data_IF_300092975377
#
_entry.id   IF_300092975377
#
_cell.length_a   1.000
_cell.length_b   1.000
_cell.length_c   1.000
_cell.angle_alpha   90.00
_cell.angle_beta   90.00
_cell.angle_gamma   90.00
#
_symmetry.space_group_name_H-M   'P 1'
#
loop_
_entity.id
_entity.type
_entity.pdbx_description
1 polymer ?
#
# COMPACT_ATOMS: atom_id res chain seq x y z
N UNK A 1 4.58 1.61 -22.50
CA UNK A 1 5.75 2.62 -21.89
C UNK A 1 4.72 3.81 -22.51
N UNK A 2 4.50 3.99 -23.64
CA UNK A 2 3.96 5.44 -24.14
C UNK A 2 2.54 5.83 -23.98
N UNK A 3 1.75 5.23 -23.30
CA UNK A 3 1.02 5.78 -22.27
C UNK A 3 1.49 6.48 -21.08
N UNK A 4 2.06 5.82 -20.29
CA UNK A 4 2.51 6.62 -19.09
C UNK A 4 3.49 7.41 -19.01
N UNK A 5 4.42 7.42 -20.04
CA UNK A 5 5.61 8.50 -20.22
C UNK A 5 5.09 9.49 -20.94
N UNK A 6 4.85 8.76 -22.42
CA UNK A 6 4.85 9.87 -23.43
C UNK A 6 3.57 11.03 -23.52
N UNK A 7 1.93 10.38 -23.03
CA UNK A 7 1.10 11.11 -22.91
C UNK A 7 0.81 11.16 -21.70
N UNK A 8 0.75 10.32 -20.65
CA UNK A 8 1.03 10.59 -19.06
C UNK A 8 1.88 12.17 -18.26
N UNK A 9 3.19 11.82 -19.44
CA UNK A 9 4.00 12.54 -18.84
C UNK A 9 5.17 11.96 -17.75
N UNK A 10 5.24 11.00 -17.56
CA UNK A 10 5.64 9.70 -16.55
C UNK A 10 5.26 9.79 -15.29
N UNK A 11 6.22 9.60 -14.50
CA UNK A 11 5.84 9.46 -12.85
C UNK A 11 6.29 11.32 -12.05
N UNK A 12 5.31 11.51 -11.22
CA UNK A 12 5.25 12.61 -10.42
C UNK A 12 6.60 12.82 -9.77
N UNK A 13 7.09 14.12 -9.80
CA UNK A 13 8.59 14.96 -8.83
C UNK A 13 9.58 13.94 -9.02
N UNK A 14 9.61 13.39 -10.67
CA UNK A 14 10.77 12.21 -10.83
C UNK A 14 10.82 10.87 -10.21
N UNK A 15 9.87 10.58 -9.21
CA UNK A 15 9.95 9.42 -8.82
C UNK A 15 9.91 8.10 -10.06
N UNK A 16 10.66 7.23 -9.29
CA UNK A 16 10.32 5.71 -10.37
C UNK A 16 9.38 5.49 -9.90
N UNK A 17 8.78 4.94 -11.19
CA UNK A 17 7.59 3.62 -11.56
C UNK A 17 8.06 2.60 -10.87
N UNK A 18 6.66 2.33 -10.52
CA UNK A 18 6.88 0.49 -9.56
C UNK A 18 5.62 -0.03 -9.92
N UNK A 19 4.07 0.30 -10.53
CA UNK A 19 3.83 -0.42 -11.07
C UNK A 19 2.63 0.15 -11.55
N UNK A 20 1.28 -0.42 -12.12
CA UNK A 20 0.11 0.06 -13.05
C UNK A 20 -0.93 -0.81 -12.74
N UNK A 21 -2.00 -0.36 -12.13
CA UNK A 21 -3.50 -0.78 -11.98
C UNK A 21 -3.94 -0.89 -12.93
N UNK A 22 -4.50 -1.67 -13.91
CA UNK A 22 -5.19 -1.64 -15.22
C UNK A 22 -6.68 -2.34 -14.75
N UNK A 23 -7.85 -1.96 -15.70
CA UNK A 23 -9.62 -2.61 -15.45
C UNK A 23 -9.62 -2.12 -14.22
N UNK A 24 -9.38 -1.52 -13.53
CA UNK A 24 -10.19 -0.91 -11.81
C UNK A 24 -10.11 -1.80 -11.06
N UNK A 25 -10.83 -1.67 -9.86
CA UNK A 25 -10.53 -2.57 -8.72
C UNK A 25 -10.12 -4.40 -9.23
N UNK A 26 -11.18 -4.60 -10.33
CA UNK A 26 -11.19 -5.95 -10.82
C UNK A 26 -9.51 -6.20 -11.73
N UNK A 27 -9.04 -5.67 -11.93
CA UNK A 27 -7.96 -6.27 -12.59
C UNK A 27 -6.68 -6.44 -12.04
N UNK A 28 -5.89 -6.21 -12.84
CA UNK A 28 -4.42 -6.51 -12.08
C UNK A 28 -3.44 -5.61 -11.81
N UNK A 29 -2.19 -5.69 -11.07
CA UNK A 29 -1.08 -5.18 -10.83
C UNK A 29 0.04 -4.83 -11.98
N UNK A 30 0.12 -4.85 -13.07
CA UNK A 30 1.34 -4.95 -13.93
C UNK A 30 2.58 -3.76 -13.59
N UNK A 31 3.62 -4.80 -13.57
CA UNK A 31 5.49 -4.40 -13.05
C UNK A 31 5.64 -3.38 -14.39
N UNK A 32 7.17 -3.39 -14.43
CA UNK A 32 8.47 -2.24 -15.48
C UNK A 32 8.59 -3.63 -16.20
N UNK A 33 8.78 -4.73 -16.34
CA UNK A 33 8.67 -5.76 -16.96
C UNK A 33 7.56 -5.75 -18.08
N UNK A 34 6.08 -5.23 -17.79
CA UNK A 34 4.88 -5.16 -18.64
C UNK A 34 4.83 -3.94 -19.27
N UNK A 35 5.72 -3.04 -19.14
CA UNK A 35 5.69 -1.56 -19.71
C UNK A 35 5.43 -1.32 -21.35
N UNK A 36 6.17 -2.73 -21.72
CA UNK A 36 6.25 -2.58 -23.31
C UNK A 36 5.18 -3.68 -24.15
N UNK A 37 4.27 -3.88 -22.95
CA UNK A 37 3.09 -4.90 -23.91
C UNK A 37 2.08 -4.04 -24.31
N UNK A 38 1.40 -4.49 -25.08
CA UNK A 38 0.41 -3.90 -25.77
C UNK A 38 -0.78 -3.52 -25.11
N UNK A 39 -1.63 -2.62 -25.24
CA UNK A 39 -2.84 -2.14 -24.31
C UNK A 39 -3.95 -2.56 -25.10
N UNK A 40 -4.04 -3.93 -24.99
CA UNK A 40 -5.48 -4.82 -25.83
C UNK A 40 -5.81 -5.75 -24.91
N UNK A 41 -7.25 -6.13 -25.53
CA UNK A 41 -7.92 -7.33 -24.22
C UNK A 41 -6.70 -8.60 -24.06
N UNK A 42 -6.40 -9.22 -24.91
CA UNK A 42 -5.82 -10.64 -24.86
C UNK A 42 -4.53 -10.60 -24.43
N UNK A 43 -3.89 -9.57 -24.77
CA UNK A 43 -2.29 -9.10 -23.71
C UNK A 43 -2.52 -8.62 -22.04
N UNK A 44 -3.48 -8.23 -22.43
CA UNK A 44 -3.57 -7.81 -20.70
C UNK A 44 -4.41 -8.77 -19.78
N UNK A 45 -5.11 -9.73 -20.37
CA UNK A 45 -5.65 -10.69 -19.60
C UNK A 45 -4.43 -11.71 -19.57
N UNK A 46 -3.56 -11.93 -20.59
CA UNK A 46 -2.35 -13.14 -20.60
C UNK A 46 -1.37 -12.42 -19.38
N UNK A 47 -1.39 -11.11 -19.43
CA UNK A 47 -0.30 -10.62 -18.29
C UNK A 47 -0.82 -10.95 -17.09
N UNK A 48 -2.27 -11.21 -16.73
CA UNK A 48 -3.29 -11.25 -15.74
C UNK A 48 -3.46 -10.05 -15.34
N UNK A 49 -4.31 -9.05 -15.97
CA UNK A 49 -4.96 -8.03 -15.60
C UNK A 49 -6.08 -7.80 -16.36
N UNK A 50 -6.59 -6.52 -16.78
CA UNK A 50 -7.74 -6.52 -17.69
C UNK A 50 -7.56 -5.52 -18.49
N UNK A 51 -8.28 -5.17 -19.17
CA UNK A 51 -8.48 -3.78 -20.01
C UNK A 51 -9.76 -2.59 -18.80
N UNK A 52 -10.76 -3.55 -18.64
CA UNK A 52 -12.33 -2.87 -18.32
C UNK A 52 -12.69 -1.90 -18.78
N UNK A 53 -12.44 -0.49 -18.32
CA UNK A 53 -13.34 0.64 -18.98
C UNK A 53 -11.62 1.33 -19.42
N UNK A 54 -10.81 0.84 -19.54
CA UNK A 54 -9.93 1.75 -19.89
C UNK A 54 -9.14 2.42 -18.69
N UNK A 55 -9.38 2.64 -17.59
CA UNK A 55 -8.98 3.11 -16.23
C UNK A 55 -7.85 2.21 -16.02
N UNK A 56 -6.84 3.58 -15.53
CA UNK A 56 -5.33 2.93 -15.16
C UNK A 56 -5.18 4.04 -13.82
N UNK A 57 -4.26 3.51 -12.93
CA UNK A 57 -3.83 3.60 -11.73
C UNK A 57 -2.51 3.60 -11.95
N UNK A 58 -1.27 4.74 -12.04
CA UNK A 58 -0.14 4.79 -11.76
C UNK A 58 0.72 4.68 -10.62
N UNK A 59 1.70 4.04 -10.23
CA UNK A 59 1.80 3.72 -8.69
C UNK A 59 3.67 3.84 -8.99
N UNK A 60 3.80 5.17 -7.74
CA UNK A 60 4.69 5.09 -7.67
C UNK A 60 5.79 4.32 -6.58
N UNK A 61 7.59 4.77 -5.89
CA UNK A 61 8.04 3.73 -5.09
C UNK A 61 8.04 4.12 -4.18
N UNK A 62 6.98 5.21 -3.41
CA UNK A 62 6.36 5.23 -2.69
C UNK A 62 4.73 5.06 -2.15
N UNK A 63 4.42 4.08 -3.46
CA UNK A 63 3.23 3.43 -2.95
C UNK A 63 3.81 1.88 -2.39
N UNK A 64 2.45 1.44 -0.95
CA UNK A 64 2.71 0.15 -0.69
C UNK A 64 1.82 -0.58 -1.56
N UNK A 65 2.53 -1.45 -1.97
CA UNK A 65 1.53 -2.82 -2.54
C UNK A 65 0.30 -3.56 -1.51
N UNK A 66 0.74 -3.36 -0.67
CA UNK A 66 -0.12 -4.29 0.58
C UNK A 66 -0.95 -3.33 0.94
N UNK A 67 -0.80 -2.53 1.09
CA UNK A 67 -2.32 -1.14 1.06
C UNK A 67 -2.97 -0.69 0.05
N UNK A 68 -2.55 -0.50 -1.58
CA UNK A 68 -2.88 -0.80 -2.94
C UNK A 68 -4.28 -1.71 -2.98
N UNK A 69 -3.39 -2.92 -2.43
CA UNK A 69 -4.44 -4.84 -3.12
C UNK A 69 -5.76 -4.27 -1.64
N UNK A 70 -5.25 -3.45 -0.43
CA UNK A 70 -6.87 -3.17 0.53
C UNK A 70 -7.30 -2.40 -0.14
N UNK A 71 -6.99 -1.42 -0.72
CA UNK A 71 -7.70 0.13 -1.11
C UNK A 71 -8.27 -0.87 -2.52
N UNK A 72 -8.26 -1.52 -3.02
CA UNK A 72 -8.60 -2.07 -4.41
C UNK A 72 -10.24 -2.87 -3.46
N UNK A 73 -9.46 -3.62 -2.51
CA UNK A 73 -10.49 -4.57 -2.38
C UNK A 73 -11.52 -4.10 -1.06
N UNK A 74 -11.39 -2.82 -0.75
CA UNK A 74 -12.40 -1.82 -0.02
C UNK A 74 -13.56 -1.69 -1.11
N UNK A 75 -13.12 -1.18 -2.18
CA UNK A 75 -13.81 -1.36 -3.50
C UNK A 75 -15.06 -2.31 -3.15
N UNK A 76 -14.29 -3.66 -3.81
CA UNK A 76 -15.61 -4.49 -4.09
C UNK A 76 -16.03 -5.28 -2.63
N UNK A 77 -15.68 -4.64 -1.52
CA UNK A 77 -16.33 -5.56 -0.43
C UNK A 77 -18.06 -4.28 -0.40
N UNK A 78 -17.97 -2.94 -0.92
CA UNK A 78 -18.62 -2.30 -1.02
C UNK A 78 -19.59 -2.49 -1.92
N UNK A 79 -19.38 -3.04 -3.52
CA UNK A 79 -20.35 -3.00 -4.50
C UNK A 79 -20.66 -3.96 -4.65
N UNK A 80 -19.90 -5.36 -3.00
CA UNK A 80 -20.77 -6.85 -3.34
C UNK A 80 -22.14 -6.65 -3.43
N UNK A 81 -23.05 -7.09 -4.21
CA UNK A 81 -24.52 -7.72 -4.07
C UNK A 81 -25.03 -8.73 -2.79
N UNK A 82 -23.88 -9.45 -2.29
CA UNK A 82 -24.73 -9.67 -1.00
C UNK A 82 -24.73 -11.44 -1.37
N UNK A 83 -25.18 -11.68 -2.51
CA UNK A 83 -25.92 -13.06 -2.89
C UNK A 83 -25.11 -14.25 -2.45
N UNK A 84 -23.73 -14.34 -2.94
CA UNK A 84 -22.82 -15.33 -2.84
C UNK A 84 -22.08 -15.05 -2.03
N UNK A 85 -21.87 -16.30 -0.85
CA UNK A 85 -21.39 -16.81 0.05
C UNK A 85 -19.83 -16.49 -0.18
N UNK A 86 -18.94 -16.81 -0.73
CA UNK A 86 -17.41 -16.51 -1.28
C UNK A 86 -17.19 -15.05 -2.04
N UNK A 87 -18.23 -13.97 -2.37
CA UNK A 87 -17.94 -12.79 -2.74
C UNK A 87 -18.16 -12.30 -1.26
N UNK A 88 -19.57 -12.09 -1.01
CA UNK A 88 -19.90 -11.71 0.27
C UNK A 88 -18.53 -11.97 2.02
N UNK A 89 -18.76 -12.98 1.74
CA UNK A 89 -18.09 -13.18 2.96
C UNK A 89 -15.92 -13.19 2.96
N UNK A 90 -15.66 -14.08 1.94
CA UNK A 90 -14.58 -14.10 1.67
C UNK A 90 -14.05 -13.13 1.20
N UNK A 91 -14.63 -11.77 0.22
CA UNK A 91 -14.14 -10.20 0.39
C UNK A 91 -13.48 -10.15 1.92
N UNK A 92 -14.90 -9.85 2.73
CA UNK A 92 -14.40 -9.32 4.04
C UNK A 92 -13.51 -9.37 4.85
N UNK A 93 -13.19 -11.06 4.76
CA UNK A 93 -11.92 -12.16 5.41
C UNK A 93 -10.61 -11.50 4.78
N UNK A 94 -11.08 -11.31 3.20
CA UNK A 94 -9.59 -10.92 2.81
C UNK A 94 -9.43 -9.44 3.17
N UNK A 95 -10.20 -8.72 3.43
CA UNK A 95 -9.62 -7.20 4.02
C UNK A 95 -9.49 -7.16 5.16
N UNK A 96 -9.61 -8.41 6.17
CA UNK A 96 -9.54 -8.12 7.83
C UNK A 96 -7.77 -8.55 7.83
N UNK A 97 -7.55 -9.69 6.67
CA UNK A 97 -6.31 -10.41 6.59
C UNK A 97 -5.26 -9.11 6.17
N UNK A 98 -5.92 -8.54 5.43
CA UNK A 98 -5.02 -7.03 5.10
C UNK A 98 -4.86 -5.78 5.98
N UNK A 99 -6.30 -5.90 6.48
CA UNK A 99 -6.23 -4.97 7.95
C UNK A 99 -5.48 -5.33 8.43
N UNK A 100 -5.30 -6.47 8.98
CA UNK A 100 -3.66 -7.12 9.79
C UNK A 100 -2.60 -7.10 9.88
N UNK A 101 -2.24 -7.09 8.80
CA UNK A 101 -0.68 -6.77 7.61
C UNK A 101 -0.58 -5.82 8.10
N UNK A 102 -1.73 -4.88 7.39
CA UNK A 102 -0.75 -3.43 7.52
C UNK A 102 -1.43 -2.66 8.92
N UNK A 103 -1.11 -3.41 9.73
CA UNK A 103 -1.63 -2.89 11.34
C UNK A 103 -0.67 -3.51 11.72
N UNK A 104 0.61 -4.36 10.62
CA UNK A 104 1.29 -4.88 11.80
C UNK A 104 1.43 -6.19 12.93
N UNK A 105 0.06 -6.84 12.58
CA UNK A 105 -0.66 -7.65 13.17
C UNK A 105 -0.77 -9.06 12.45
N UNK A 106 -0.15 -8.78 11.18
CA UNK A 106 0.11 -9.83 10.34
C UNK A 106 0.59 -11.25 10.98
N UNK A 107 0.85 -12.18 10.85
CA UNK A 107 1.63 -13.46 10.71
C UNK A 107 1.67 -14.45 9.30
N UNK A 108 2.72 -14.68 9.33
CA UNK A 108 3.14 -15.68 8.13
C UNK A 108 2.08 -16.70 7.79
N UNK A 109 1.49 -17.29 8.46
CA UNK A 109 0.11 -18.09 8.05
C UNK A 109 -1.09 -16.82 7.84
N UNK A 110 -1.21 -16.22 7.79
CA UNK A 110 -1.94 -15.05 7.31
C UNK A 110 -1.36 -14.92 5.75
N UNK A 111 -0.65 -14.40 5.67
CA UNK A 111 0.02 -14.44 3.74
C UNK A 111 -0.80 -15.89 3.13
N UNK A 112 -0.02 -17.27 3.70
CA UNK A 112 -0.89 -18.49 3.12
C UNK A 112 -2.10 -18.04 2.87
N UNK A 113 -3.47 -17.98 4.24
CA UNK A 113 -4.32 -17.80 3.92
C UNK A 113 -5.04 -16.68 3.26
N UNK A 114 -4.12 -15.54 3.14
CA UNK A 114 -4.97 -14.71 1.94
C UNK A 114 -5.16 -15.18 0.71
N UNK A 115 -3.77 -15.88 0.26
CA UNK A 115 -3.30 -16.88 -1.43
C UNK A 115 -4.76 -17.50 -1.28
N UNK A 116 -4.68 -18.44 -0.34
CA UNK A 116 -5.47 -19.52 -0.46
C UNK A 116 -6.82 -19.16 -0.77
N UNK A 117 -7.41 -17.99 0.53
CA UNK A 117 -8.67 -17.85 0.01
C UNK A 117 -9.04 -16.37 -1.22
N UNK A 118 -7.75 -16.03 -1.50
CA UNK A 118 -7.84 -15.09 -2.84
C UNK A 118 -8.35 -16.49 -4.08
N UNK A 119 -7.47 -17.40 -4.07
CA UNK A 119 -8.19 -18.50 -4.99
C UNK A 119 -9.73 -19.04 -5.17
N UNK A 120 -9.87 -19.56 -3.98
CA UNK A 120 -11.19 -19.87 -3.29
C UNK A 120 -12.20 -18.89 -4.35
N UNK A 121 -12.20 -18.20 -3.48
CA UNK A 121 -13.52 -16.78 -4.35
C UNK A 121 -13.15 -16.55 -5.28
N UNK A 122 -12.07 -16.62 -6.55
CA UNK A 122 -11.81 -16.75 -7.62
C UNK A 122 -12.43 -17.53 -8.56
N UNK A 123 -12.45 -19.19 -7.75
CA UNK A 123 -12.67 -19.90 -8.61
C UNK A 123 -14.69 -20.27 -8.04
N UNK A 124 -14.81 -19.96 -7.04
CA UNK A 124 -16.25 -20.12 -6.68
C UNK A 124 -16.94 -19.38 -6.34
N UNK A 125 -16.41 -17.70 -6.71
CA UNK A 125 -17.82 -17.14 -6.54
C UNK A 125 -18.70 -16.85 -7.93
N UNK A 126 -20.03 -16.55 -8.04
CA UNK A 126 -21.16 -16.66 -9.00
C UNK A 126 -20.83 -15.62 -10.04
N UNK A 127 -19.89 -14.48 -9.81
CA UNK A 127 -20.44 -13.41 -10.70
C UNK A 127 -18.67 -12.34 -11.45
N UNK A 128 -18.64 -12.07 -12.28
CA UNK A 128 -17.47 -11.52 -12.29
C UNK A 128 -17.15 -10.62 -11.18
N UNK A 129 -17.67 -9.76 -10.43
CA UNK A 129 -17.09 -9.02 -9.91
C UNK A 129 -16.41 -10.13 -8.45
N UNK A 130 -17.24 -11.13 -8.30
CA UNK A 130 -16.54 -12.32 -7.00
C UNK A 130 -15.27 -13.09 -7.85
N UNK A 131 -15.43 -12.93 -8.74
CA UNK A 131 -14.06 -13.83 -9.35
C UNK A 131 -12.93 -12.91 -9.63
N UNK A 132 -13.05 -11.83 -9.94
CA UNK A 132 -12.25 -10.90 -10.17
C UNK A 132 -11.46 -9.92 -8.81
N UNK A 133 -12.43 -9.75 -8.16
CA UNK A 133 -12.45 -8.97 -6.78
C UNK A 133 -11.05 -9.49 -5.88
N UNK A 134 -10.03 -10.99 -6.16
CA UNK A 134 -8.98 -11.48 -5.44
C UNK A 134 -7.69 -10.80 -6.42
N UNK A 135 -8.17 -10.44 -7.45
CA UNK A 135 -6.92 -10.21 -9.04
C UNK A 135 -5.75 -9.26 -7.98
N UNK A 136 -6.55 -8.12 -7.43
CA UNK A 136 -5.23 -7.06 -7.12
C UNK A 136 -4.07 -7.94 -5.95
N UNK A 137 -4.61 -8.08 -5.20
CA UNK A 137 -4.39 -9.44 -4.01
C UNK A 137 -3.51 -10.62 -4.45
N UNK A 138 -4.12 -11.17 -5.54
CA UNK A 138 -2.93 -12.28 -5.96
C UNK A 138 -1.52 -11.74 -6.79
N UNK A 139 -2.14 -10.31 -7.68
CA UNK A 139 -0.78 -9.94 -8.72
C UNK A 139 -0.07 -9.22 -7.95
N UNK A 140 -0.58 -8.65 -6.76
CA UNK A 140 0.13 -7.72 -5.53
C UNK A 140 1.38 -8.78 -5.24
N UNK A 141 0.58 -9.85 -4.81
CA UNK A 141 1.47 -11.03 -4.22
C UNK A 141 2.70 -11.55 -4.88
N UNK A 142 2.71 -11.64 -6.31
CA UNK A 142 3.22 -12.75 -7.41
C UNK A 142 4.06 -12.09 -7.48
N UNK A 143 4.09 -10.48 -7.39
CA UNK A 143 4.75 -9.39 -8.35
C UNK A 143 5.90 -8.35 -6.66
N UNK A 144 5.25 -8.31 -5.49
CA UNK A 144 5.80 -7.19 -4.26
C UNK A 144 5.61 -8.93 -3.44
N UNK A 145 5.79 -9.78 -3.55
CA UNK A 145 5.93 -10.95 -1.90
C UNK A 145 6.73 -10.48 -0.66
N UNK A 146 8.16 -9.68 -1.20
CA UNK A 146 9.02 -9.39 -0.33
C UNK A 146 8.27 -8.37 0.48
N UNK A 147 7.42 -7.07 -0.25
CA UNK A 147 6.35 -6.17 0.80
C UNK A 147 5.80 -6.87 2.18
N UNK A 148 4.90 -7.93 1.65
CA UNK A 148 4.48 -8.24 2.31
C UNK A 148 5.10 -9.06 3.69
N UNK A 149 6.15 -9.84 3.33
CA UNK A 149 7.40 -10.43 3.44
C UNK A 149 7.70 -9.36 4.89
N UNK A 150 7.83 -8.01 4.79
CA UNK A 150 8.05 -6.98 5.25
C UNK A 150 7.54 -6.37 6.52
N UNK A 151 5.94 -6.42 5.81
CA UNK A 151 4.74 -5.74 6.96
C UNK A 151 4.73 -7.16 7.61
N UNK A 152 5.08 -8.58 7.65
CA UNK A 152 4.71 -9.75 8.38
C UNK A 152 6.02 -9.76 9.64
N UNK A 153 7.22 -9.57 8.88
CA UNK A 153 8.13 -10.45 9.60
C UNK A 153 8.76 -9.40 10.04
N UNK A 154 9.58 -8.28 9.40
CA UNK A 154 9.70 -7.17 9.86
C UNK A 154 9.09 -5.89 10.63
N UNK A 155 8.12 -6.09 10.22
CA UNK A 155 7.05 -5.17 11.11
C UNK A 155 6.88 -4.04 10.47
N UNK A 156 7.76 -3.67 9.16
CA UNK A 156 8.13 -2.81 8.89
C UNK A 156 7.49 -2.38 6.94
N UNK A 157 7.10 -1.28 7.02
CA UNK A 157 6.22 -0.55 6.16
C UNK A 157 7.17 -0.59 4.95
N UNK A 158 8.25 -1.20 3.47
CA UNK A 158 9.03 -0.21 2.73
C UNK A 158 8.86 1.00 2.30
N UNK A 159 7.26 1.35 1.62
CA UNK A 159 6.92 2.46 1.44
C UNK A 159 6.72 3.63 2.07
N UNK A 160 6.94 3.66 3.57
CA UNK A 160 6.42 3.76 5.12
C UNK A 160 4.87 4.34 5.11
N UNK A 161 3.46 3.99 4.53
CA UNK A 161 2.22 4.23 4.20
C UNK A 161 1.45 3.95 5.30
N UNK A 162 2.07 2.45 5.68
CA UNK A 162 0.66 1.92 6.80
C UNK A 162 1.37 3.04 7.88
N UNK A 163 0.49 3.43 8.40
CA UNK A 163 0.41 4.31 9.62
C UNK A 163 1.32 3.45 10.79
N UNK A 164 0.43 2.36 10.90
CA UNK A 164 1.37 1.42 12.20
C UNK A 164 2.08 0.59 12.25
N UNK A 165 2.98 0.65 11.26
CA UNK A 165 3.85 0.18 11.10
C UNK A 165 5.27 1.33 10.42
N UNK A 166 5.03 2.48 10.59
CA UNK A 166 5.58 3.30 10.03
C UNK A 166 6.44 4.22 11.50
N UNK A 167 7.55 4.26 12.10
CA UNK A 167 8.37 4.90 12.92
C UNK A 167 8.75 6.38 12.83
N UNK A 168 8.59 7.51 13.48
CA UNK A 168 9.43 8.63 13.25
C UNK A 168 10.74 8.79 14.32
N UNK A 169 11.59 9.20 14.10
CA UNK A 169 12.84 9.29 14.71
C UNK A 169 13.40 10.47 14.76
N UNK A 170 14.22 11.27 15.84
CA UNK A 170 15.55 13.04 15.15
C UNK A 170 16.54 12.04 14.77
N UNK A 171 16.86 13.05 14.47
CA UNK A 171 18.46 12.11 14.40
C UNK A 171 19.32 13.78 14.91
N UNK A 172 20.20 13.62 15.92
CA UNK A 172 20.06 14.40 16.83
C UNK A 172 21.71 15.16 16.26
N UNK A 173 22.19 14.85 15.20
CA UNK A 173 23.52 15.53 14.65
C UNK A 173 22.48 16.44 13.63
N UNK A 174 21.60 16.84 13.09
CA UNK A 174 20.44 17.50 12.54
C UNK A 174 19.88 18.39 13.09
N UNK A 175 19.61 17.87 14.24
CA UNK A 175 18.35 18.51 15.21
C UNK A 175 19.23 19.79 15.89
N UNK A 176 18.77 21.03 15.71
CA UNK A 176 19.41 22.07 16.08
C UNK A 176 18.55 22.62 17.33
N UNK A 177 17.52 21.73 17.72
CA UNK A 177 16.77 22.23 19.05
C UNK A 177 15.72 23.49 19.40
N UNK A 178 15.14 23.13 17.75
CA UNK A 178 14.46 24.40 17.55
C UNK A 178 12.77 24.46 18.20
N UNK A 179 13.01 23.07 18.79
CA UNK A 179 11.12 23.47 19.06
C UNK A 179 9.97 23.29 18.62
N UNK A 180 9.87 23.61 17.51
CA UNK A 180 9.00 23.29 16.23
C UNK A 180 8.51 21.75 16.48
N UNK A 181 9.15 21.11 16.55
CA UNK A 181 8.39 19.75 16.25
C UNK A 181 7.79 19.47 17.59
N UNK A 182 8.18 19.42 18.61
CA UNK A 182 7.34 19.50 19.61
C UNK A 182 6.11 20.59 19.90
N UNK A 183 6.49 21.89 19.58
CA UNK A 183 4.92 22.64 19.51
C UNK A 183 3.72 21.94 18.90
N UNK A 184 4.51 21.24 17.58
CA UNK A 184 3.73 20.80 16.81
C UNK A 184 2.80 19.40 16.90
N UNK A 185 3.32 18.86 18.14
CA UNK A 185 3.00 17.72 18.30
C UNK A 185 1.37 17.77 19.28
N UNK A 186 0.66 16.95 18.60
CA UNK A 186 -0.74 16.87 19.09
C UNK A 186 -0.79 16.14 19.96
N UNK A 187 -0.16 15.45 20.46
CA UNK A 187 -0.23 14.05 21.98
C UNK A 187 0.99 14.75 22.50
N UNK A 188 1.66 16.12 22.41
CA UNK A 188 3.16 16.06 23.27
C UNK A 188 4.34 14.38 23.37
N UNK A 189 4.13 13.58 22.12
CA UNK A 189 5.02 12.58 22.05
C UNK A 189 6.87 13.32 22.00
N UNK A 190 7.11 14.44 21.76
CA UNK A 190 8.52 14.90 21.62
C UNK A 190 9.01 15.80 22.70
N UNK A 191 10.04 15.25 23.39
CA UNK A 191 10.52 16.23 24.32
C UNK A 191 12.07 16.47 24.32
N UNK A 192 12.44 17.64 24.60
CA UNK A 192 13.80 18.57 24.36
C UNK A 192 14.25 19.68 24.75
N UNK A 193 15.08 20.33 25.28
CA UNK A 193 14.82 21.35 25.30
C UNK A 193 15.94 22.67 24.30
N UNK A 194 15.97 23.64 24.29
CA UNK A 194 15.61 24.90 23.08
C UNK A 194 17.31 24.44 23.03
N UNK A 195 17.88 24.71 21.69
CA UNK A 195 18.99 24.25 21.67
C UNK A 195 19.86 22.38 21.89
N UNK A 196 18.99 22.22 22.24
CA UNK A 196 19.47 20.32 22.17
C UNK A 196 18.27 19.33 21.34
N UNK A 197 18.98 18.30 21.14
CA UNK A 197 18.52 17.60 19.96
C UNK A 197 16.80 17.17 21.19
N UNK A 198 15.89 16.95 20.02
CA UNK A 198 14.73 16.44 20.49
C UNK A 198 15.10 14.94 20.68
N UNK A 199 14.20 14.22 21.07
CA UNK A 199 13.57 12.91 21.21
C UNK A 199 11.71 12.78 20.98
N UNK A 200 11.67 12.16 20.32
CA UNK A 200 10.04 10.94 20.13
C UNK A 200 9.74 9.74 20.69
N UNK A 201 8.92 10.05 22.01
CA UNK A 201 8.32 8.60 22.06
C UNK A 201 7.93 7.74 21.44
N UNK A 202 8.07 6.30 21.18
CA UNK A 202 7.36 5.64 20.16
C UNK A 202 6.26 5.36 20.66
N UNK A 203 5.83 5.10 22.09
CA UNK A 203 4.70 4.83 22.85
C UNK A 203 3.51 5.68 23.28
N UNK A 204 3.87 7.10 23.10
CA UNK A 204 2.87 7.86 23.43
C UNK A 204 3.16 8.50 21.44
N UNK A 205 3.84 8.23 20.60
CA UNK A 205 3.36 8.90 19.11
C UNK A 205 2.55 8.39 18.28
N UNK A 206 1.82 8.87 18.14
CA UNK A 206 0.17 8.60 17.31
C UNK A 206 0.73 8.57 15.83
N UNK A 207 1.91 8.80 15.20
CA UNK A 207 2.52 8.60 13.87
C UNK A 207 2.00 9.39 12.77
N UNK A 208 1.44 10.63 13.03
CA UNK A 208 0.63 11.34 12.30
C UNK A 208 1.56 12.62 11.26
N UNK A 209 2.73 12.26 11.18
CA UNK A 209 3.99 13.01 10.04
C UNK A 209 3.74 14.38 10.86
N UNK A 210 3.56 15.28 11.45
CA UNK A 210 3.64 16.37 11.40
C UNK A 210 4.82 17.15 11.89
N UNK A 211 5.63 16.37 13.01
CA UNK A 211 6.68 16.65 13.30
C UNK A 211 7.64 16.33 12.00
N UNK A 212 7.86 16.18 10.50
CA UNK A 212 8.64 15.64 9.57
C UNK A 212 8.46 16.87 8.79
N UNK A 213 6.92 17.27 9.12
CA UNK A 213 6.78 18.43 7.89
C UNK A 213 6.95 19.64 8.39
N UNK A 214 7.32 20.06 10.04
CA UNK A 214 7.57 21.07 10.44
C UNK A 214 8.69 21.12 9.97
N UNK A 215 10.15 20.25 10.49
CA UNK A 215 11.16 20.52 10.56
C UNK A 215 11.78 20.82 9.24
N UNK A 216 12.37 22.23 9.54
CA UNK A 216 13.04 23.07 8.51
C UNK A 216 14.12 22.33 7.72
N UNK A 217 14.89 21.63 9.44
CA UNK A 217 16.40 21.12 9.31
C UNK A 217 16.28 19.40 8.74
N UNK A 218 15.24 18.83 8.25
CA UNK A 218 15.39 17.31 7.81
C UNK A 218 15.99 16.59 8.94
N UNK A 219 15.54 16.98 9.82
CA UNK A 219 16.00 15.85 11.27
C UNK A 219 15.35 14.95 11.56
N UNK A 220 14.36 14.96 11.71
CA UNK A 220 12.99 13.75 11.17
C UNK A 220 13.06 12.72 10.26
N UNK A 221 13.23 12.05 10.53
CA UNK A 221 12.76 10.65 9.62
C UNK A 221 12.30 9.46 9.85
N UNK A 222 11.94 8.68 8.95
CA UNK A 222 11.13 7.53 9.23
C UNK A 222 11.89 6.50 8.55
N UNK A 223 11.05 5.38 9.82
CA UNK A 223 11.76 3.92 9.72
C UNK A 223 11.15 2.86 9.71
#
# INVERSE_FOLDING_TARGET
RGVIFDIGGGIKDGKKFKAVQTGGPSGGCLTEKHLDLPIDYDNLLAAGSMMGSGGMIVMDEDDCMVAMAKFYLDFTVEESCGKCTPCRIGNKRLHEILTKITSGKGTEEDLQRLRNLALVIKDTALCGLGQTSPNPVLSTMDNFYDEYVAHVKEKRCPAHQCRDLTQYFINPEKCRGCTLCARSCPVGAISGDRKVPHVIDPQACIRCGTCMEKCKFGAVYVH
#
